data_IF_927268719774
#
_entry.id   IF_927268719774
#
_cell.length_a   1.000
_cell.length_b   1.000
_cell.length_c   1.000
_cell.angle_alpha   90.00
_cell.angle_beta   90.00
_cell.angle_gamma   90.00
#
_symmetry.space_group_name_H-M   'P 1'
#
loop_
_entity.id
_entity.type
_entity.pdbx_description
1 polymer ?
#
# COMPACT_ATOMS: atom_id res chain seq x y z
N UNK A 1 -8.15 16.17 12.56
CA UNK A 1 -7.32 15.98 11.27
C UNK A 1 -8.17 16.34 9.98
N UNK A 2 -7.60 17.63 9.43
CA UNK A 2 -8.66 18.52 8.57
C UNK A 2 -8.62 17.33 7.05
N UNK A 3 -9.32 17.78 5.96
CA UNK A 3 -9.25 16.84 4.41
C UNK A 3 -8.16 17.36 4.21
N UNK A 4 -7.37 18.48 3.95
CA UNK A 4 -5.88 18.79 3.51
C UNK A 4 -4.75 17.99 4.00
N UNK A 5 -4.81 17.56 5.49
CA UNK A 5 -3.81 17.03 6.07
C UNK A 5 -3.85 15.10 5.76
N UNK A 6 -5.54 14.82 5.81
CA UNK A 6 -5.55 13.53 5.31
C UNK A 6 -5.28 13.01 3.76
N UNK A 7 -5.09 14.39 3.04
CA UNK A 7 -4.70 13.93 1.72
C UNK A 7 -3.06 14.13 1.56
N UNK A 8 -2.72 15.04 2.20
CA UNK A 8 -0.99 15.10 2.25
C UNK A 8 0.01 14.04 2.76
N UNK A 9 -1.43 13.26 3.85
CA UNK A 9 -0.79 11.69 4.26
C UNK A 9 -0.76 11.03 3.53
N UNK A 10 -2.05 10.71 2.81
CA UNK A 10 -2.07 9.88 1.76
C UNK A 10 -0.55 9.72 0.30
N UNK A 11 -0.67 11.07 -0.14
CA UNK A 11 0.06 11.38 -0.72
C UNK A 11 1.35 10.97 -0.46
N UNK A 12 1.93 11.15 0.61
CA UNK A 12 3.39 10.73 1.58
C UNK A 12 2.98 9.26 1.24
N UNK A 13 2.46 8.52 1.61
CA UNK A 13 1.74 7.03 1.96
C UNK A 13 2.20 6.77 0.47
N UNK A 14 1.94 6.87 -0.87
CA UNK A 14 1.67 6.51 -2.28
C UNK A 14 3.13 7.26 -2.85
N UNK A 15 3.76 7.83 -2.25
CA UNK A 15 5.41 8.03 -2.33
C UNK A 15 5.90 6.92 -2.32
N UNK A 16 5.58 6.64 -1.21
CA UNK A 16 6.57 5.34 -0.44
C UNK A 16 6.35 4.39 -1.61
N UNK A 17 4.83 3.54 -1.64
CA UNK A 17 4.88 2.56 -2.71
C UNK A 17 4.94 2.75 -4.01
N UNK A 18 4.94 3.71 -4.47
CA UNK A 18 5.12 4.21 -5.92
C UNK A 18 6.77 4.37 -6.61
N UNK A 19 7.28 4.41 -5.44
CA UNK A 19 8.93 4.48 -5.68
C UNK A 19 9.47 2.99 -5.70
N UNK A 20 10.66 3.68 -7.20
CA UNK A 20 11.34 2.23 -6.95
C UNK A 20 11.90 1.12 -6.49
N UNK A 21 11.42 -0.06 -6.50
CA UNK A 21 11.22 -1.38 -5.83
C UNK A 21 12.55 -2.18 -6.27
N UNK A 22 13.75 -1.79 -5.94
CA UNK A 22 15.07 -2.59 -6.99
C UNK A 22 14.32 -4.38 -6.64
N UNK A 23 14.60 -4.99 -7.84
CA UNK A 23 14.33 -6.27 -7.68
C UNK A 23 15.90 -6.88 -6.97
N UNK A 24 15.54 -8.11 -6.71
CA UNK A 24 16.06 -9.04 -5.65
C UNK A 24 17.02 -9.60 -7.06
N UNK A 25 18.62 -9.33 -7.05
CA UNK A 25 19.50 -9.26 -8.07
C UNK A 25 19.54 -10.85 -8.06
N UNK A 26 20.18 -11.32 -9.47
CA UNK A 26 20.20 -12.65 -10.50
C UNK A 26 20.86 -13.51 -9.88
N UNK A 27 20.95 -13.95 -8.36
CA UNK A 27 21.24 -15.23 -8.11
C UNK A 27 19.88 -15.88 -6.85
N UNK A 28 18.89 -15.47 -7.08
CA UNK A 28 18.08 -15.44 -6.09
C UNK A 28 17.23 -16.77 -6.65
N UNK A 29 16.16 -17.34 -5.76
CA UNK A 29 15.70 -18.41 -6.12
C UNK A 29 14.54 -18.14 -6.91
N UNK A 30 13.89 -19.15 -7.59
CA UNK A 30 12.40 -18.80 -7.91
C UNK A 30 11.57 -18.30 -7.27
N UNK A 31 11.52 -18.98 -5.82
CA UNK A 31 10.48 -18.69 -4.64
C UNK A 31 10.91 -17.11 -4.11
N UNK A 32 12.12 -16.93 -4.13
CA UNK A 32 11.86 -15.26 -3.72
C UNK A 32 12.02 -14.56 -4.69
N UNK A 33 12.35 -14.61 -5.77
CA UNK A 33 11.53 -14.16 -7.22
C UNK A 33 10.04 -13.68 -7.06
N UNK A 34 9.84 -14.85 -6.85
CA UNK A 34 7.89 -14.74 -6.74
C UNK A 34 7.57 -14.08 -5.46
N UNK A 35 8.00 -14.47 -4.12
CA UNK A 35 7.76 -13.48 -3.28
C UNK A 35 7.79 -12.52 -3.21
N UNK A 36 8.96 -11.79 -3.74
CA UNK A 36 9.13 -10.32 -4.37
C UNK A 36 7.97 -9.81 -5.79
N UNK A 37 7.69 -10.63 -6.89
CA UNK A 37 7.13 -9.99 -7.19
C UNK A 37 5.31 -9.92 -6.57
N UNK A 38 5.09 -11.09 -5.84
CA UNK A 38 3.76 -11.07 -5.45
C UNK A 38 3.48 -9.89 -4.37
N UNK A 39 4.50 -9.39 -3.42
CA UNK A 39 4.46 -8.48 -2.95
C UNK A 39 4.67 -6.91 -3.68
N UNK A 40 5.34 -6.94 -4.86
CA UNK A 40 5.17 -5.40 -5.90
C UNK A 40 3.57 -5.34 -6.28
N UNK A 41 2.99 -6.54 -6.88
CA UNK A 41 1.84 -6.32 -7.02
C UNK A 41 0.79 -5.76 -5.98
N UNK A 42 1.02 -6.76 -4.77
CA UNK A 42 0.11 -5.89 -3.38
C UNK A 42 0.35 -4.95 -3.05
N UNK A 43 1.30 -4.06 -3.07
CA UNK A 43 1.90 -2.96 -2.74
C UNK A 43 1.31 -1.86 -3.63
N UNK A 44 1.67 -1.92 -5.10
CA UNK A 44 0.95 -1.49 -6.48
C UNK A 44 -0.60 -0.93 -6.38
N UNK A 45 -0.87 -2.07 -5.95
CA UNK A 45 -2.49 -2.65 -5.92
C UNK A 45 -3.51 -1.17 -4.24
N UNK A 46 -2.25 -1.41 -3.63
CA UNK A 46 -2.73 -0.29 -2.75
C UNK A 46 -2.41 0.95 -3.28
N UNK A 47 -1.44 0.80 -3.63
CA UNK A 47 -0.56 2.47 -3.93
C UNK A 47 -2.27 3.08 -5.07
N UNK A 48 -2.84 2.43 -5.91
CA UNK A 48 -3.88 3.16 -6.42
C UNK A 48 -5.29 3.33 -5.17
N UNK A 49 -5.33 2.34 -4.16
CA UNK A 49 -6.21 2.79 -3.50
C UNK A 49 -5.75 4.12 -3.00
N UNK A 50 -4.63 4.16 -2.14
CA UNK A 50 -3.86 5.37 -1.47
C UNK A 50 -3.72 6.61 -2.35
N UNK A 51 -3.87 6.35 -3.73
CA UNK A 51 -3.98 7.62 -4.79
C UNK A 51 -5.68 8.19 -4.84
N UNK A 52 -6.20 6.91 -4.91
CA UNK A 52 -7.80 7.45 -5.40
C UNK A 52 -8.38 7.78 -3.91
N UNK A 53 -8.00 7.58 -3.01
CA UNK A 53 -8.55 8.05 -1.76
C UNK A 53 -7.47 9.68 -1.50
N UNK A 54 -6.63 9.83 -1.73
CA UNK A 54 -6.05 11.30 -1.91
C UNK A 54 -6.59 12.32 -2.65
N UNK A 55 -7.49 11.81 -3.59
CA UNK A 55 -8.36 12.49 -4.59
C UNK A 55 -9.55 12.52 -4.51
N UNK A 56 -9.92 12.09 -3.43
CA UNK A 56 -11.33 11.50 -2.65
C UNK A 56 -12.42 11.10 -2.81
N UNK A 57 -11.68 9.79 -3.56
CA UNK A 57 -12.73 8.49 -3.42
C UNK A 57 -13.07 8.18 -1.82
N UNK A 58 -14.14 7.50 -1.84
CA UNK A 58 -14.39 6.73 -0.78
C UNK A 58 -14.30 5.24 -0.47
N UNK A 59 -13.92 4.38 0.70
CA UNK A 59 -13.82 3.22 0.27
C UNK A 59 -14.38 2.82 1.69
N UNK A 60 -15.36 1.72 1.39
CA UNK A 60 -16.12 0.59 2.52
C UNK A 60 -14.69 0.06 3.11
N UNK A 61 -15.05 -0.64 4.65
CA UNK A 61 -14.35 -1.58 5.22
C UNK A 61 -14.12 -2.95 4.17
N UNK A 62 -14.98 -3.37 3.82
CA UNK A 62 -15.26 -4.79 2.84
C UNK A 62 -14.46 -4.44 1.50
N UNK A 63 -13.94 -3.34 0.61
CA UNK A 63 -13.14 -2.72 -0.50
C UNK A 63 -11.68 -2.88 0.52
N UNK A 64 -11.67 -2.44 1.50
CA UNK A 64 -10.21 -2.66 1.95
C UNK A 64 -9.66 -3.91 2.71
N UNK A 65 -10.39 -5.14 2.65
CA UNK A 65 -10.12 -6.45 3.65
C UNK A 65 -9.13 -7.25 2.74
N UNK A 66 -9.21 -6.84 1.15
CA UNK A 66 -8.58 -7.75 0.48
C UNK A 66 -7.26 -7.36 0.39
N UNK A 67 -6.65 -6.12 0.72
CA UNK A 67 -5.52 -5.46 0.31
C UNK A 67 -4.99 -5.38 1.70
N UNK A 68 -5.77 -5.16 3.16
CA UNK A 68 -5.35 -5.71 3.88
C UNK A 68 -4.58 -6.90 4.45
N UNK A 69 -4.96 -8.01 3.76
CA UNK A 69 -4.68 -9.59 4.00
C UNK A 69 -3.61 -9.47 3.25
N UNK A 70 -3.77 -8.83 2.26
CA UNK A 70 -2.68 -9.37 0.94
C UNK A 70 -1.52 -8.37 1.78
N UNK A 71 -1.47 -7.64 2.35
CA UNK A 71 -0.54 -6.93 2.78
C UNK A 71 0.26 -7.72 4.15
N UNK A 72 -0.71 -8.16 4.93
CA UNK A 72 -0.17 -9.11 6.18
C UNK A 72 1.02 -10.69 5.57
N UNK A 73 -0.23 -10.75 4.40
CA UNK A 73 0.54 -12.22 3.95
C UNK A 73 1.81 -12.11 3.32
N UNK A 74 1.91 -10.85 2.05
CA UNK A 74 2.45 -10.73 1.58
C UNK A 74 4.19 -9.85 2.06
N UNK A 75 3.84 -8.75 3.14
CA UNK A 75 4.56 -8.14 3.33
C UNK A 75 3.84 -6.95 2.89
N UNK A 76 4.62 -5.34 3.00
CA UNK A 76 4.55 -4.20 2.19
C UNK A 76 5.52 -3.37 2.29
N UNK A 77 6.17 -2.88 1.61
CA UNK A 77 7.28 -1.95 2.23
C UNK A 77 6.83 -0.55 2.82
N UNK A 78 5.45 -0.32 3.08
CA UNK A 78 5.31 0.24 4.52
C UNK A 78 5.31 -0.48 5.70
N UNK A 79 6.19 -0.03 6.88
CA UNK A 79 6.21 -0.44 8.07
C UNK A 79 4.63 -0.71 8.35
N UNK A 80 4.38 -1.60 9.41
CA UNK A 80 3.33 -1.57 10.36
C UNK A 80 2.69 -0.26 10.85
N UNK A 81 3.34 0.77 10.99
CA UNK A 81 2.84 1.68 11.64
C UNK A 81 1.82 2.59 10.63
N UNK A 82 2.72 2.92 9.46
CA UNK A 82 2.71 3.29 7.88
C UNK A 82 1.54 2.33 6.89
N UNK A 83 1.03 1.60 7.45
CA UNK A 83 0.21 0.23 7.00
C UNK A 83 -1.41 0.52 7.51
N UNK A 84 -1.11 0.42 8.98
CA UNK A 84 -1.84 0.84 9.74
C UNK A 84 -2.57 1.99 9.44
N UNK A 85 -1.97 2.98 9.50
CA UNK A 85 -1.86 4.16 8.96
C UNK A 85 -2.66 4.59 7.61
N UNK A 86 -2.28 4.13 6.97
CA UNK A 86 -2.89 3.79 5.44
C UNK A 86 -4.44 3.45 5.67
N UNK A 87 -4.88 2.47 6.14
CA UNK A 87 -5.89 1.87 6.16
C UNK A 87 -7.03 2.56 6.88
N UNK A 88 -6.22 3.18 8.33
CA UNK A 88 -7.21 4.19 8.82
C UNK A 88 -7.50 5.00 8.04
N UNK A 89 -6.80 5.79 7.39
CA UNK A 89 -7.05 6.65 6.50
C UNK A 89 -7.86 6.78 5.48
N UNK A 90 -7.65 5.54 5.00
CA UNK A 90 -9.05 5.00 3.50
C UNK A 90 -10.41 4.85 3.78
N UNK A 91 -10.37 4.43 5.49
CA UNK A 91 -11.51 3.88 6.30
C UNK A 91 -12.08 5.58 6.76
N UNK A 92 -11.55 6.14 6.83
CA UNK A 92 -12.32 7.80 7.54
C UNK A 92 -13.01 8.32 6.14
N UNK A 93 -14.01 8.94 6.41
CA UNK A 93 -15.33 9.83 6.06
C UNK A 93 -14.88 11.24 5.52
#
# INVERSE_FOLDING_TARGET
MTAEDRQARLRALYAVLSAPDPSPSGQESDEEWTRWMDRVAADEALAGLVHSGAHGDRFENADLAPHREASERLGSRLDADALAEAFRLLAER
#
